data_IF_593981087887
#
_entry.id   IF_593981087887
#
_cell.length_a   1.000
_cell.length_b   1.000
_cell.length_c   1.000
_cell.angle_alpha   90.00
_cell.angle_beta   90.00
_cell.angle_gamma   90.00
#
_symmetry.space_group_name_H-M   'P 1'
#
loop_
_entity.id
_entity.type
_entity.pdbx_description
1 polymer ?
#
# COMPACT_ATOMS: atom_id res chain seq x y z
N UNK A 1 11.36 6.26 22.85
CA UNK A 1 12.59 5.86 21.65
C UNK A 1 11.98 7.35 20.38
N UNK A 2 13.22 7.57 20.53
CA UNK A 2 13.37 8.80 19.17
C UNK A 2 13.22 8.35 17.86
N UNK A 3 13.10 8.92 16.89
CA UNK A 3 12.78 8.32 15.43
C UNK A 3 14.02 7.51 14.77
N UNK A 4 15.18 8.49 15.23
CA UNK A 4 16.24 7.84 14.84
C UNK A 4 16.85 6.61 15.23
N UNK A 5 16.52 6.65 16.71
CA UNK A 5 16.39 5.29 17.04
C UNK A 5 15.88 4.02 15.94
N UNK A 6 14.43 4.73 16.67
CA UNK A 6 13.31 3.51 15.62
C UNK A 6 13.73 3.31 14.47
N UNK A 7 14.66 3.81 13.30
CA UNK A 7 14.70 4.00 12.24
C UNK A 7 16.12 2.70 11.85
N UNK A 8 17.05 3.15 13.18
CA UNK A 8 17.78 2.31 13.43
C UNK A 8 17.73 0.36 13.44
N UNK A 9 16.98 0.93 14.10
CA UNK A 9 16.63 -0.54 14.86
C UNK A 9 15.37 -1.21 13.59
N UNK A 10 14.51 -0.76 12.92
CA UNK A 10 13.79 -0.95 11.70
C UNK A 10 14.77 -1.48 10.17
N UNK A 11 15.71 -0.58 10.06
CA UNK A 11 17.41 -1.28 9.13
C UNK A 11 17.46 -2.19 9.98
N UNK A 12 18.52 -2.47 11.00
CA UNK A 12 19.08 -3.78 11.77
C UNK A 12 17.40 -4.80 11.60
N UNK A 13 16.15 -4.66 11.89
CA UNK A 13 15.74 -5.58 11.65
C UNK A 13 15.41 -6.39 10.08
N UNK A 14 15.50 -5.62 9.29
CA UNK A 14 15.20 -5.92 7.89
C UNK A 14 16.51 -7.14 7.64
N UNK A 15 17.85 -6.53 8.46
CA UNK A 15 18.90 -7.15 7.61
C UNK A 15 18.44 -8.39 8.56
N UNK A 16 18.46 -8.32 9.43
CA UNK A 16 18.06 -9.48 10.42
C UNK A 16 17.29 -10.72 9.81
N UNK A 17 15.96 -10.36 8.98
CA UNK A 17 15.04 -10.81 8.31
C UNK A 17 15.89 -11.16 6.90
N UNK A 18 16.33 -10.51 5.91
CA UNK A 18 16.95 -10.84 4.69
C UNK A 18 18.48 -10.80 4.63
N UNK A 19 18.83 -10.21 5.40
CA UNK A 19 20.35 -10.90 5.46
C UNK A 19 21.26 -10.03 4.45
N UNK A 20 21.89 -10.30 3.39
CA UNK A 20 22.61 -9.64 2.02
C UNK A 20 21.83 -9.77 1.39
N UNK A 21 20.13 -10.32 1.47
CA UNK A 21 19.47 -9.19 0.15
C UNK A 21 19.31 -7.96 0.38
N UNK A 22 18.74 -7.31 1.50
CA UNK A 22 18.76 -5.72 1.91
C UNK A 22 19.61 -4.69 0.54
N UNK A 23 18.68 -3.93 0.50
CA UNK A 23 19.51 -2.91 -0.45
C UNK A 23 19.36 -1.74 -0.03
N UNK A 24 20.82 -1.49 0.17
CA UNK A 24 21.42 -0.34 1.01
C UNK A 24 20.97 0.98 0.21
N UNK A 25 21.08 0.92 -1.26
CA UNK A 25 20.53 2.66 -2.01
C UNK A 25 19.25 2.42 -1.79
N UNK A 26 18.50 1.20 -1.27
CA UNK A 26 16.73 1.70 -1.42
C UNK A 26 16.77 2.23 0.20
N UNK A 27 17.72 1.56 1.16
CA UNK A 27 17.44 2.28 2.40
C UNK A 27 17.38 3.78 2.54
N UNK A 28 18.56 4.48 1.45
CA UNK A 28 19.05 5.60 1.40
C UNK A 28 18.08 6.22 0.65
N UNK A 29 17.40 5.78 -0.33
CA UNK A 29 16.11 6.62 -1.28
C UNK A 29 15.30 6.47 0.38
N UNK A 30 15.15 5.53 0.68
CA UNK A 30 13.29 5.70 2.01
C UNK A 30 13.96 6.72 3.26
N UNK A 31 14.98 7.16 3.18
CA UNK A 31 15.28 7.95 4.02
C UNK A 31 15.25 9.54 3.24
N UNK A 32 15.12 9.15 2.09
CA UNK A 32 15.29 10.80 1.44
C UNK A 32 13.69 11.22 1.24
N UNK A 33 12.61 10.00 1.07
CA UNK A 33 11.62 10.05 1.20
C UNK A 33 10.72 10.63 2.68
N UNK A 34 11.25 9.91 3.56
CA UNK A 34 11.06 10.39 4.81
C UNK A 34 11.49 12.09 5.23
N UNK A 35 12.43 12.68 4.32
CA UNK A 35 12.38 14.03 4.52
C UNK A 35 11.36 15.15 3.83
N UNK A 36 10.88 14.23 2.38
CA UNK A 36 10.33 14.99 1.67
C UNK A 36 8.83 15.23 2.09
N UNK A 37 8.20 15.28 3.70
CA UNK A 37 6.86 15.78 3.92
C UNK A 37 6.65 14.97 4.99
N UNK A 38 5.01 14.86 5.70
CA UNK A 38 4.69 14.31 6.34
C UNK A 38 3.78 13.10 6.30
N UNK A 39 2.96 13.43 4.66
CA UNK A 39 2.55 12.01 3.89
C UNK A 39 3.54 11.19 3.68
N UNK A 40 4.88 11.07 2.87
CA UNK A 40 5.97 10.61 2.41
C UNK A 40 6.39 9.55 3.81
N UNK A 41 6.65 11.08 4.75
CA UNK A 41 7.04 10.55 6.31
C UNK A 41 6.04 8.77 6.61
N UNK A 42 4.67 9.14 6.72
CA UNK A 42 3.77 8.47 7.04
C UNK A 42 3.59 6.53 6.33
N UNK A 43 3.91 7.21 4.92
CA UNK A 43 4.04 5.71 4.13
C UNK A 43 5.55 5.30 4.14
N UNK A 44 6.72 5.85 4.46
CA UNK A 44 7.81 4.87 5.02
C UNK A 44 7.96 4.35 6.12
N UNK A 45 7.01 4.59 7.00
CA UNK A 45 7.67 4.56 8.61
C UNK A 45 6.44 3.99 9.16
N UNK A 46 5.76 3.27 8.87
CA UNK A 46 4.94 2.15 9.18
C UNK A 46 5.34 1.10 10.92
N UNK A 47 6.54 0.94 10.40
CA UNK A 47 7.23 -0.04 11.74
C UNK A 47 7.03 0.94 12.95
N UNK A 48 7.21 2.60 12.27
CA UNK A 48 7.25 3.90 13.76
C UNK A 48 5.56 3.70 14.27
N UNK A 49 4.59 4.08 13.23
CA UNK A 49 3.47 3.96 13.99
C UNK A 49 2.97 2.83 14.52
N UNK A 50 3.46 1.52 14.50
CA UNK A 50 3.20 0.29 15.18
C UNK A 50 3.60 0.25 16.71
N UNK A 51 4.77 0.99 17.12
CA UNK A 51 5.54 1.99 17.96
C UNK A 51 4.45 2.19 19.10
N UNK A 52 4.37 3.99 18.46
CA UNK A 52 3.54 4.57 18.61
C UNK A 52 1.80 4.96 18.85
N UNK A 53 1.31 3.57 18.09
CA UNK A 53 0.08 4.32 17.88
C UNK A 53 -1.13 4.25 19.11
N UNK A 54 -1.13 2.89 20.05
CA UNK A 54 -1.67 2.97 21.19
C UNK A 54 -1.04 3.51 22.21
N UNK A 55 0.06 4.40 22.28
CA UNK A 55 0.46 5.54 22.99
C UNK A 55 -0.53 6.72 22.70
N UNK A 56 -0.73 6.96 21.41
CA UNK A 56 -1.53 7.75 20.87
C UNK A 56 -3.43 8.14 20.90
N UNK A 57 -3.80 6.43 21.27
CA UNK A 57 -5.18 6.25 21.14
C UNK A 57 -5.02 5.48 21.63
N UNK A 58 -5.38 4.58 22.82
CA UNK A 58 -4.79 3.77 24.21
C UNK A 58 -6.47 3.24 24.25
N UNK A 59 -7.28 3.93 23.71
CA UNK A 59 -8.54 3.14 24.03
C UNK A 59 -8.96 2.01 22.58
N UNK A 60 -8.04 2.18 21.50
CA UNK A 60 -8.12 1.43 20.42
C UNK A 60 -7.32 0.33 20.84
N UNK A 61 -6.95 -0.26 21.63
CA UNK A 61 -6.31 -1.69 22.28
C UNK A 61 -7.19 -2.35 22.25
N UNK A 62 -8.40 -2.16 22.81
CA UNK A 62 -9.82 -3.27 23.01
C UNK A 62 -10.80 -3.00 22.17
N UNK A 63 -10.40 -2.64 20.80
CA UNK A 63 -11.05 -2.67 19.47
C UNK A 63 -10.66 -4.45 19.39
N UNK A 64 -11.89 -5.18 18.77
CA UNK A 64 -11.93 -6.74 17.70
C UNK A 64 -10.96 -6.43 17.14
N UNK A 65 -10.34 -7.29 17.51
CA UNK A 65 -9.31 -8.10 16.66
C UNK A 65 -9.61 -8.23 15.23
N UNK A 66 -9.01 -7.98 14.18
CA UNK A 66 -9.13 -8.76 12.39
C UNK A 66 -7.99 -8.85 11.99
N UNK A 67 -8.54 -9.47 10.94
CA UNK A 67 -7.16 -9.30 9.93
C UNK A 67 -6.91 -8.05 9.08
N UNK A 68 -6.04 -7.18 9.68
CA UNK A 68 -5.97 -6.03 8.92
C UNK A 68 -4.83 -5.65 7.93
N UNK A 69 -5.01 -4.44 7.12
CA UNK A 69 -4.05 -4.15 6.10
C UNK A 69 -2.89 -4.06 6.88
N UNK A 70 -2.82 -2.82 8.20
CA UNK A 70 -1.69 -2.11 8.38
C UNK A 70 -1.60 -1.03 8.12
N UNK A 71 -0.50 -1.66 6.82
CA UNK A 71 -0.06 0.42 6.06
C UNK A 71 -0.69 0.28 5.31
N UNK A 72 -1.93 0.89 5.73
CA UNK A 72 -3.10 1.67 5.26
C UNK A 72 -2.75 2.84 4.79
N UNK A 73 -3.09 3.63 3.63
CA UNK A 73 -3.32 4.76 3.15
C UNK A 73 -3.95 5.06 1.99
N UNK A 74 -3.69 6.87 1.76
CA UNK A 74 -4.88 7.09 0.52
C UNK A 74 -4.37 6.51 -0.65
N UNK A 75 -3.02 6.29 -0.84
CA UNK A 75 -2.49 5.76 -2.19
C UNK A 75 -2.26 4.28 -2.16
N UNK A 76 -3.01 3.47 -0.96
CA UNK A 76 -2.62 1.63 -0.72
C UNK A 76 -3.64 1.45 -1.36
N UNK A 77 -4.95 1.85 -2.34
CA UNK A 77 -5.67 1.73 -3.49
C UNK A 77 -5.55 1.70 -4.93
N UNK A 78 -6.13 0.48 -5.80
CA UNK A 78 -5.91 0.76 -7.52
C UNK A 78 -6.23 -0.31 -7.81
N UNK A 79 -6.60 -0.43 -9.52
CA UNK A 79 -7.10 -1.86 -10.17
C UNK A 79 -6.80 -2.45 -10.01
N UNK A 80 -7.24 -3.96 -10.46
CA UNK A 80 -6.57 -4.93 -10.97
C UNK A 80 -8.06 -5.61 -11.92
N UNK A 81 -7.28 -6.73 -12.66
CA UNK A 81 -8.36 -7.76 -13.33
C UNK A 81 -8.96 -9.02 -11.94
N UNK A 82 -9.75 -9.33 -12.42
CA UNK A 82 -9.85 -10.70 -11.35
C UNK A 82 -9.82 -11.45 -12.31
N UNK A 83 -10.09 -12.81 -11.88
CA UNK A 83 -10.34 -14.15 -13.15
C UNK A 83 -10.90 -13.97 -14.23
N UNK A 84 -12.27 -13.58 -13.80
CA UNK A 84 -13.08 -13.17 -14.82
C UNK A 84 -12.92 -12.08 -16.19
N UNK A 85 -11.72 -11.15 -16.00
CA UNK A 85 -11.42 -10.18 -16.78
C UNK A 85 -11.95 -8.51 -16.01
N UNK A 86 -13.13 -8.99 -14.85
CA UNK A 86 -13.35 -7.71 -14.31
C UNK A 86 -13.06 -6.93 -13.26
N UNK A 87 -13.33 -5.42 -14.02
CA UNK A 87 -12.21 -4.30 -13.32
C UNK A 87 -13.06 -4.11 -11.82
N UNK A 88 -11.70 -4.71 -10.89
CA UNK A 88 -11.88 -4.45 -9.85
C UNK A 88 -11.53 -3.16 -9.29
N UNK A 89 -11.37 -2.52 -8.16
CA UNK A 89 -11.04 -1.99 -7.39
C UNK A 89 -10.69 -1.93 -5.64
N UNK A 90 -9.88 -1.45 -5.16
CA UNK A 90 -9.75 -1.66 -3.50
C UNK A 90 -8.35 -1.31 -3.67
N UNK A 91 -7.55 -2.05 -2.07
CA UNK A 91 -6.71 -2.25 -1.35
C UNK A 91 -5.71 -2.93 -2.39
N UNK A 92 -4.25 -2.64 -2.69
CA UNK A 92 -3.48 -3.55 -4.01
C UNK A 92 -2.28 -3.71 -2.92
N UNK A 93 -2.32 -3.51 -1.79
CA UNK A 93 -0.34 -3.68 -1.21
C UNK A 93 -1.06 -4.27 -0.11
N UNK A 94 -0.65 -5.21 0.46
CA UNK A 94 -0.87 -6.50 1.75
C UNK A 94 0.38 -6.49 2.57
N UNK A 95 1.76 -6.19 1.93
CA UNK A 95 2.74 -6.31 3.03
C UNK A 95 2.95 -6.53 4.62
N UNK A 96 1.61 -5.34 5.19
CA UNK A 96 2.18 -5.50 6.74
C UNK A 96 0.73 -5.85 7.22
N UNK A 97 0.30 -6.82 6.68
CA UNK A 97 -0.80 -8.01 6.82
C UNK A 97 -0.95 -8.48 8.27
N UNK A 98 -1.71 -7.85 9.63
CA UNK A 98 -1.45 -8.73 10.72
C UNK A 98 -2.96 -8.55 11.53
N UNK A 99 -2.81 -9.72 12.40
CA UNK A 99 -4.24 -9.22 13.04
C UNK A 99 -3.96 -8.51 14.47
N UNK A 100 -4.99 -7.20 14.22
CA UNK A 100 -4.75 -6.42 15.12
C UNK A 100 -6.43 -5.47 15.06
N UNK A 101 -6.21 -4.34 16.29
CA UNK A 101 -7.93 -3.99 16.29
C UNK A 101 -8.30 -3.36 14.78
N UNK A 102 -9.37 -3.47 14.66
CA UNK A 102 -9.87 -3.37 13.04
C UNK A 102 -9.93 -1.58 12.97
N UNK A 103 -10.07 -0.70 13.96
CA UNK A 103 -10.42 0.56 14.56
C UNK A 103 -8.71 0.85 13.81
N UNK A 104 -7.63 0.84 14.07
CA UNK A 104 -6.19 1.16 13.37
C UNK A 104 -5.86 1.51 12.04
N UNK A 105 -6.61 0.47 11.19
CA UNK A 105 -6.49 0.79 9.71
C UNK A 105 -7.27 2.00 9.32
N UNK A 106 -8.77 2.30 10.31
CA UNK A 106 -9.29 3.34 10.14
C UNK A 106 -8.63 4.45 10.37
N UNK A 107 -8.23 4.53 11.47
CA UNK A 107 -7.38 5.83 12.02
C UNK A 107 -6.14 6.08 10.87
N UNK A 108 -5.37 5.43 10.87
CA UNK A 108 -4.24 5.44 10.11
C UNK A 108 -4.45 5.91 8.82
N UNK A 109 -5.27 5.24 8.41
CA UNK A 109 -6.20 5.80 6.43
C UNK A 109 -6.64 7.49 7.29
N UNK A 110 -7.24 7.76 8.01
CA UNK A 110 -8.08 9.24 8.28
C UNK A 110 -6.69 10.24 8.49
N UNK A 111 -5.28 9.48 9.10
CA UNK A 111 -4.35 10.22 9.44
C UNK A 111 -3.87 10.72 7.56
N UNK A 112 -3.35 9.75 7.28
CA UNK A 112 -3.08 9.53 6.07
C UNK A 112 -3.87 10.88 5.41
N UNK A 113 -5.13 10.93 5.19
CA UNK A 113 -5.59 12.02 4.73
C UNK A 113 -5.59 13.74 5.03
N UNK A 114 -5.32 13.72 6.30
CA UNK A 114 -5.01 14.82 6.86
C UNK A 114 -3.42 15.10 6.55
N UNK A 115 -2.46 14.33 6.48
CA UNK A 115 -0.96 14.58 6.08
C UNK A 115 -1.21 15.01 4.61
N UNK A 116 -2.11 14.25 3.99
CA UNK A 116 -1.96 14.71 2.18
C UNK A 116 -2.91 15.64 2.02
N UNK A 117 -3.62 16.44 2.39
CA UNK A 117 -4.82 17.62 2.49
C UNK A 117 -4.81 18.72 3.71
N UNK A 118 -3.71 19.34 4.25
CA UNK A 118 -3.95 19.72 5.21
C UNK A 118 -5.02 20.95 5.09
N UNK A 119 -5.85 21.53 4.31
CA UNK A 119 -7.00 22.11 3.99
C UNK A 119 -8.24 21.48 4.38
N UNK A 120 -8.19 20.49 4.60
CA UNK A 120 -9.70 19.06 4.86
C UNK A 120 -9.43 19.05 6.17
N UNK A 121 -10.94 19.28 6.60
CA UNK A 121 -11.07 19.01 7.90
C UNK A 121 -11.17 17.78 8.17
N UNK A 122 -10.59 17.41 9.71
CA UNK A 122 -10.73 16.33 10.08
C UNK A 122 -12.08 15.34 10.47
N UNK A 123 -12.75 16.34 10.79
CA UNK A 123 -14.32 15.92 10.73
C UNK A 123 -14.67 15.16 9.13
N UNK A 124 -14.48 16.01 8.43
CA UNK A 124 -15.19 15.95 7.07
C UNK A 124 -14.79 14.59 6.63
N UNK A 125 -13.02 14.54 7.06
CA UNK A 125 -12.76 12.90 5.89
C UNK A 125 -12.93 11.34 7.25
N UNK A 126 -13.14 11.97 8.35
CA UNK A 126 -13.46 10.93 9.60
C UNK A 126 -14.99 10.40 9.18
N UNK A 127 -15.91 11.79 8.84
CA UNK A 127 -17.45 10.98 8.30
C UNK A 127 -17.73 10.41 7.21
N UNK A 128 -16.53 10.79 6.62
CA UNK A 128 -17.06 10.11 5.08
C UNK A 128 -16.29 8.35 5.18
N UNK A 129 -15.00 8.33 5.41
CA UNK A 129 -14.39 7.16 6.11
C UNK A 129 -15.81 5.91 7.13
N UNK A 130 -16.08 6.64 7.92
CA UNK A 130 -16.90 5.89 8.85
C UNK A 130 -17.95 5.56 8.24
N UNK A 131 -18.75 7.01 7.46
CA UNK A 131 -19.70 6.43 6.52
C UNK A 131 -19.83 4.94 5.46
N UNK A 132 -18.81 4.83 4.71
CA UNK A 132 -18.12 4.09 3.94
C UNK A 132 -17.82 2.82 4.40
N UNK A 133 -17.11 2.45 5.95
CA UNK A 133 -17.00 1.32 6.84
C UNK A 133 -18.83 0.96 6.98
N UNK A 134 -19.70 1.55 7.53
CA UNK A 134 -20.76 1.35 7.64
C UNK A 134 -21.41 0.57 7.02
N UNK A 135 -21.51 1.26 5.69
CA UNK A 135 -22.05 0.69 4.04
C UNK A 135 -21.69 -0.69 4.55
N UNK A 136 -19.88 -0.75 4.39
CA UNK A 136 -19.46 -1.92 4.32
C UNK A 136 -19.84 -3.00 5.27
N UNK A 137 -20.30 -2.83 6.51
CA UNK A 137 -20.31 -3.76 7.50
C UNK A 137 -22.07 -3.98 6.96
N UNK A 138 -22.87 -3.52 6.92
CA UNK A 138 -23.79 -3.85 6.69
C UNK A 138 -23.90 -4.74 4.66
N UNK A 139 -23.14 -4.11 4.05
CA UNK A 139 -23.28 -5.06 2.59
C UNK A 139 -21.58 -5.40 2.26
N UNK A 140 -21.14 -6.40 2.60
CA UNK A 140 -19.62 -5.74 2.29
C UNK A 140 -19.90 -7.36 0.89
N UNK A 141 -18.66 -6.55 0.12
CA UNK A 141 -18.26 -7.13 -1.26
C UNK A 141 -17.14 -6.04 -1.91
N UNK A 142 -16.60 -7.05 -3.14
CA UNK A 142 -15.65 -5.86 -3.98
C UNK A 142 -16.32 -4.74 -4.77
N UNK A 143 -15.32 -4.14 -4.72
CA UNK A 143 -15.50 -2.75 -5.60
C UNK A 143 -15.61 -2.82 -7.43
N UNK A 144 -16.62 -3.90 -7.92
CA UNK A 144 -16.70 -4.05 -9.06
C UNK A 144 -17.18 -3.62 -9.80
N UNK A 145 -16.24 -2.74 -10.89
CA UNK A 145 -16.87 -1.69 -11.70
C UNK A 145 -17.16 -1.87 -12.69
N UNK A 146 -17.75 -2.89 -13.50
CA UNK A 146 -18.14 -3.14 -14.63
C UNK A 146 -19.54 -2.60 -14.67
N UNK A 147 -20.54 -2.79 -13.65
CA UNK A 147 -21.81 -2.34 -13.70
C UNK A 147 -22.40 -1.52 -12.72
N UNK A 148 -21.87 -1.37 -11.13
CA UNK A 148 -21.68 -0.36 -9.98
C UNK A 148 -20.39 0.64 -10.11
N UNK A 149 -20.78 1.51 -9.46
CA UNK A 149 -19.53 2.62 -9.31
C UNK A 149 -19.15 3.27 -10.51
N UNK A 150 -20.28 3.92 -11.30
CA UNK A 150 -19.91 4.42 -12.46
C UNK A 150 -18.35 5.77 -12.15
N UNK A 151 -18.97 6.57 -11.23
CA UNK A 151 -18.16 8.11 -10.73
C UNK A 151 -16.80 7.28 -10.51
N UNK A 152 -16.75 6.14 -9.69
CA UNK A 152 -15.29 5.32 -9.06
C UNK A 152 -14.45 4.78 -10.75
N UNK A 153 -15.21 4.28 -11.30
CA UNK A 153 -14.81 3.97 -12.79
C UNK A 153 -14.24 4.82 -13.74
N UNK A 154 -14.84 5.98 -13.59
CA UNK A 154 -14.13 7.10 -14.81
C UNK A 154 -13.55 7.54 -14.04
N UNK A 155 -13.33 7.72 -12.97
CA UNK A 155 -11.81 8.39 -11.95
C UNK A 155 -10.58 7.20 -11.81
N UNK A 156 -11.09 6.16 -12.33
CA UNK A 156 -9.56 5.07 -12.51
C UNK A 156 -9.77 4.62 -13.48
N UNK A 157 -10.08 5.10 -14.77
CA UNK A 157 -10.02 4.59 -16.07
C UNK A 157 -8.58 5.21 -16.47
N UNK A 158 -8.56 4.62 -17.31
CA UNK A 158 -6.88 5.04 -17.75
C UNK A 158 -6.51 5.33 -18.91
N UNK A 159 -6.30 6.39 -19.23
CA UNK A 159 -6.05 7.25 -20.33
C UNK A 159 -5.12 6.46 -21.42
N UNK A 160 -4.97 6.70 -22.27
CA UNK A 160 -3.75 5.94 -23.65
C UNK A 160 -2.81 6.80 -23.24
N UNK A 161 -2.37 7.84 -22.77
CA UNK A 161 -1.05 8.67 -22.61
C UNK A 161 -0.48 7.93 -21.39
N UNK A 162 -1.49 7.11 -20.64
CA UNK A 162 -0.70 5.96 -19.38
C UNK A 162 -0.26 4.76 -19.79
N UNK A 163 -1.10 4.35 -20.72
CA UNK A 163 -0.38 3.26 -21.02
C UNK A 163 1.09 2.85 -21.74
N UNK A 164 0.69 4.25 -22.85
CA UNK A 164 2.43 4.64 -23.40
C UNK A 164 3.22 4.92 -22.34
N UNK A 165 2.93 6.07 -21.18
CA UNK A 165 4.16 6.28 -19.89
C UNK A 165 4.72 5.04 -19.38
N UNK A 166 3.75 3.50 -18.98
CA UNK A 166 3.68 2.27 -18.29
C UNK A 166 5.13 1.82 -18.98
N UNK A 167 5.06 1.83 -20.26
CA UNK A 167 5.85 0.72 -21.28
C UNK A 167 6.70 1.80 -21.55
N UNK A 168 7.65 3.21 -21.44
CA UNK A 168 8.51 4.12 -21.68
C UNK A 168 9.34 3.95 -20.14
N UNK A 169 8.02 4.15 -19.19
CA UNK A 169 8.70 3.89 -17.97
C UNK A 169 9.98 2.49 -17.50
N UNK A 170 8.88 1.61 -17.81
CA UNK A 170 9.97 0.22 -17.71
C UNK A 170 11.28 -0.06 -18.57
N UNK A 171 10.97 0.40 -20.03
CA UNK A 171 11.92 0.52 -21.09
C UNK A 171 13.21 1.64 -20.11
N UNK A 172 12.64 2.62 -19.92
CA UNK A 172 14.01 3.51 -19.01
C UNK A 172 14.32 2.78 -17.72
N UNK A 173 13.46 2.03 -16.69
CA UNK A 173 13.90 1.37 -15.71
C UNK A 173 14.91 0.48 -16.09
N UNK A 174 14.66 -0.57 -17.01
CA UNK A 174 15.62 -1.71 -17.62
C UNK A 174 16.91 -0.72 -17.98
N UNK A 175 16.65 0.00 -19.17
CA UNK A 175 18.25 0.50 -19.43
C UNK A 175 19.09 1.03 -18.40
N UNK A 176 18.44 1.69 -17.67
CA UNK A 176 19.10 2.50 -16.56
C UNK A 176 19.58 0.97 -15.49
N UNK A 177 19.32 -0.25 -15.55
CA UNK A 177 19.87 -1.51 -14.48
C UNK A 177 20.85 -1.94 -15.85
N UNK A 178 20.40 -2.34 -16.76
CA UNK A 178 21.49 -2.52 -17.83
C UNK A 178 22.83 -1.84 -18.13
N UNK A 179 22.92 -0.97 -18.23
CA UNK A 179 24.27 0.26 -17.69
C UNK A 179 25.04 0.03 -16.88
N UNK A 180 24.87 -0.64 -15.84
CA UNK A 180 25.14 -0.68 -14.24
C UNK A 180 26.43 -2.11 -14.78
N UNK A 181 27.58 -1.46 -13.81
CA UNK A 181 28.46 -2.42 -14.06
C UNK A 181 27.64 -3.90 -12.61
N UNK A 182 28.46 -4.94 -13.19
CA UNK A 182 27.69 -5.90 -12.10
C UNK A 182 27.90 -5.75 -10.54
N UNK A 183 29.38 -5.30 -10.05
CA UNK A 183 29.75 -4.88 -8.89
C UNK A 183 28.37 -3.71 -8.18
N UNK A 184 27.97 -3.20 -9.31
CA UNK A 184 26.87 -2.48 -9.11
C UNK A 184 25.49 -2.51 -8.88
N UNK A 185 24.86 -3.99 -9.37
CA UNK A 185 23.42 -4.61 -9.88
C UNK A 185 23.59 -5.24 -8.30
N UNK A 186 22.48 -4.79 -7.71
CA UNK A 186 22.05 -5.66 -7.04
C UNK A 186 21.99 -6.82 -6.96
N UNK A 187 22.35 -8.28 -6.37
CA UNK A 187 21.94 -9.41 -6.85
C UNK A 187 21.03 -10.43 -6.55
N UNK A 188 20.66 -10.46 -8.08
CA UNK A 188 18.84 -11.68 -7.82
C UNK A 188 19.49 -13.02 -7.65
N UNK A 189 18.56 -13.14 -6.49
CA UNK A 189 18.86 -14.47 -5.66
C UNK A 189 17.91 -15.60 -5.95
N UNK A 190 18.23 -16.58 -6.10
CA UNK A 190 17.11 -17.68 -7.15
C UNK A 190 15.64 -17.88 -6.55
N UNK A 191 15.35 -17.41 -5.30
CA UNK A 191 14.10 -17.62 -4.93
C UNK A 191 13.19 -16.35 -5.49
N UNK A 192 13.57 -15.13 -5.68
CA UNK A 192 12.86 -14.00 -6.84
C UNK A 192 13.01 -14.87 -8.36
N UNK A 193 13.85 -15.14 -8.93
CA UNK A 193 13.92 -15.28 -10.11
C UNK A 193 12.71 -16.44 -10.13
N UNK A 194 12.55 -17.52 -9.38
CA UNK A 194 12.01 -19.05 -9.22
C UNK A 194 10.66 -18.25 -8.81
N UNK A 195 10.08 -17.54 -8.31
CA UNK A 195 9.08 -16.99 -7.64
C UNK A 195 8.60 -16.09 -9.25
N UNK A 196 9.18 -15.33 -9.68
CA UNK A 196 8.77 -14.89 -11.02
C UNK A 196 8.65 -15.89 -12.56
N UNK A 197 9.54 -16.46 -12.61
CA UNK A 197 9.48 -17.99 -13.78
C UNK A 197 7.96 -18.53 -13.59
N UNK A 198 8.04 -18.70 -11.77
CA UNK A 198 6.51 -19.90 -11.82
C UNK A 198 5.52 -19.01 -12.22
N UNK A 199 5.42 -17.81 -12.23
CA UNK A 199 4.04 -17.06 -12.11
C UNK A 199 3.76 -16.40 -13.45
N UNK A 200 4.99 -16.77 -14.52
CA UNK A 200 4.33 -16.35 -15.73
C UNK A 200 3.88 -17.54 -16.24
N UNK A 201 2.58 -17.20 -17.54
CA UNK A 201 1.73 -17.86 -18.43
C UNK A 201 2.77 -18.79 -19.00
N UNK A 202 1.73 -20.35 -19.05
CA UNK A 202 3.06 -21.75 -19.46
C UNK A 202 3.10 -21.21 -20.95
N UNK A 203 4.47 -21.74 -21.86
CA UNK A 203 4.63 -21.14 -23.32
C UNK A 203 5.27 -19.39 -23.43
N UNK A 204 5.82 -18.95 -22.30
CA UNK A 204 6.58 -17.56 -22.50
C UNK A 204 8.03 -17.44 -22.59
N UNK A 205 8.19 -17.03 -23.45
CA UNK A 205 9.52 -16.83 -23.88
C UNK A 205 10.76 -16.83 -22.23
N UNK A 206 11.91 -17.01 -22.38
CA UNK A 206 12.74 -16.65 -21.80
C UNK A 206 12.54 -15.01 -20.89
N UNK A 207 12.51 -14.94 -20.22
CA UNK A 207 11.96 -13.70 -19.51
C UNK A 207 13.38 -12.31 -19.30
N UNK A 208 13.07 -11.29 -19.76
CA UNK A 208 14.30 -10.36 -19.27
C UNK A 208 14.04 -9.94 -17.91
N UNK A 209 14.99 -10.41 -16.79
CA UNK A 209 15.05 -10.14 -15.27
C UNK A 209 15.73 -8.20 -14.99
N UNK A 210 15.26 -7.76 -14.34
CA UNK A 210 16.10 -6.69 -13.70
C UNK A 210 15.65 -6.21 -12.30
N UNK A 211 15.94 -5.29 -11.17
CA UNK A 211 15.93 -4.35 -10.49
C UNK A 211 15.01 -3.27 -10.82
N UNK A 212 14.21 -3.20 -9.92
CA UNK A 212 13.21 -2.08 -9.74
C UNK A 212 13.38 -1.47 -8.73
N UNK A 213 13.47 0.34 -8.05
CA UNK A 213 13.61 0.67 -6.60
C UNK A 213 11.66 1.22 -7.25
N UNK A 214 10.63 1.17 -6.05
CA UNK A 214 9.67 1.49 -6.29
C UNK A 214 8.85 1.41 -5.04
N UNK A 215 7.80 1.99 -4.47
CA UNK A 215 6.97 1.76 -2.76
C UNK A 215 7.93 2.45 -2.24
N UNK A 216 7.11 3.31 -1.63
CA UNK A 216 7.94 4.16 -0.47
C UNK A 216 8.10 3.18 0.65
N UNK A 217 6.80 2.59 1.15
CA UNK A 217 6.94 1.73 2.43
C UNK A 217 8.03 0.33 2.16
N UNK A 218 8.72 0.06 0.95
CA UNK A 218 9.33 -1.25 0.72
C UNK A 218 10.62 -1.04 0.31
N UNK A 219 10.71 0.30 0.35
CA UNK A 219 11.95 0.50 -0.02
C UNK A 219 13.17 0.15 0.92
N UNK A 220 14.37 -0.52 0.44
CA UNK A 220 15.61 -1.40 0.96
C UNK A 220 14.94 -2.74 0.88
N UNK A 221 13.93 -3.35 0.58
CA UNK A 221 13.56 -4.76 0.30
C UNK A 221 13.79 -5.13 -1.18
N UNK A 222 14.40 -6.06 -1.70
CA UNK A 222 14.88 -6.22 -3.18
C UNK A 222 13.28 -6.61 -4.05
N UNK A 223 13.43 -5.63 -4.65
CA UNK A 223 12.27 -6.07 -6.10
C UNK A 223 12.73 -6.18 -7.30
N UNK A 224 12.33 -6.95 -8.01
CA UNK A 224 12.72 -7.55 -9.63
C UNK A 224 10.94 -7.55 -10.27
N UNK A 225 11.96 -7.00 -11.67
CA UNK A 225 10.76 -7.27 -12.71
C UNK A 225 11.07 -8.38 -13.84
N UNK A 226 10.27 -9.22 -13.96
CA UNK A 226 10.08 -10.25 -15.19
C UNK A 226 9.61 -9.71 -16.56
N UNK A 227 10.23 -9.53 -17.67
CA UNK A 227 8.96 -9.14 -18.77
C UNK A 227 9.66 -10.48 -19.91
N UNK A 228 8.56 -11.16 -20.13
CA UNK A 228 8.21 -12.24 -21.12
C UNK A 228 7.40 -11.69 -22.30
N UNK A 229 7.81 -12.39 -23.59
CA UNK A 229 6.34 -12.30 -24.76
C UNK A 229 5.70 -13.86 -24.30
N UNK A 230 4.73 -13.39 -24.98
CA UNK A 230 3.68 -14.47 -24.27
C UNK A 230 2.25 -14.35 -25.35
N UNK A 231 2.41 -14.97 -26.45
CA UNK A 231 0.98 -14.93 -27.40
C UNK A 231 1.29 -13.81 -28.41
N UNK A 232 2.31 -13.03 -28.36
CA UNK A 232 2.58 -12.49 -29.67
C UNK A 232 2.70 -10.68 -28.51
N UNK A 233 2.66 -10.44 -27.39
CA UNK A 233 2.87 -9.26 -26.56
C UNK A 233 3.88 -9.53 -25.83
N UNK A 234 3.85 -8.43 -24.66
CA UNK A 234 4.73 -8.55 -23.50
C UNK A 234 3.93 -8.47 -22.37
N UNK A 235 3.74 -9.77 -21.50
CA UNK A 235 3.42 -9.93 -20.02
C UNK A 235 4.53 -9.56 -19.19
N UNK A 236 3.95 -8.93 -17.93
CA UNK A 236 4.89 -8.29 -16.76
C UNK A 236 4.51 -8.83 -15.53
N UNK A 237 5.82 -9.22 -14.39
CA UNK A 237 5.27 -9.66 -13.24
C UNK A 237 6.54 -8.63 -12.50
N UNK A 238 6.29 -8.57 -11.33
CA UNK A 238 7.32 -7.88 -9.93
C UNK A 238 7.54 -8.87 -8.95
N UNK A 239 7.82 -9.02 -8.72
CA UNK A 239 8.49 -10.15 -7.52
C UNK A 239 9.14 -8.90 -5.92
N UNK A 240 8.78 -8.82 -5.25
CA UNK A 240 8.85 -8.22 -4.12
C UNK A 240 8.99 -9.35 -2.50
N UNK A 241 10.24 -8.95 -1.95
CA UNK A 241 10.51 -9.52 -0.65
C UNK A 241 9.64 -9.47 0.48
N UNK A 242 8.46 -9.98 1.25
CA UNK A 242 7.87 -9.99 2.31
C UNK A 242 8.23 -10.13 3.77
N UNK A 243 8.64 -9.73 4.27
CA UNK A 243 8.92 -10.38 5.71
C UNK A 243 8.02 -9.94 6.83
N UNK A 244 7.78 -10.72 8.09
CA UNK A 244 6.72 -10.32 8.95
C UNK A 244 6.40 -9.35 9.03
N UNK A 245 5.04 -8.40 9.18
CA UNK A 245 4.83 -7.23 9.33
C UNK A 245 5.03 -6.87 10.91
N UNK A 246 5.39 -5.34 10.60
CA UNK A 246 5.94 -4.60 11.73
C UNK A 246 5.18 -4.38 12.84
N UNK A 247 4.01 -4.67 12.55
CA UNK A 247 2.69 -4.85 13.80
C UNK A 247 3.19 -6.43 14.68
N UNK A 248 3.45 -7.42 13.96
CA UNK A 248 3.67 -8.87 14.69
C UNK A 248 4.70 -8.29 15.55
N UNK A 249 5.86 -7.69 15.07
CA UNK A 249 7.39 -7.51 15.32
C UNK A 249 6.96 -7.06 16.54
N UNK A 250 6.10 -5.64 16.84
CA UNK A 250 6.11 -4.79 18.00
C UNK A 250 5.32 -5.25 19.25
N UNK A 251 4.08 -6.79 18.88
CA UNK A 251 3.14 -6.76 19.82
C UNK A 251 2.80 -8.11 19.96
N UNK A 252 3.73 -9.03 19.00
CA UNK A 252 3.76 -10.26 18.66
C UNK A 252 4.86 -10.79 18.98
N UNK A 253 5.10 -11.56 20.34
CA UNK A 253 6.48 -12.16 21.05
C UNK A 253 6.73 -13.64 19.97
N UNK A 254 7.84 -13.22 18.94
CA UNK A 254 8.25 -14.49 18.46
C UNK A 254 7.24 -14.37 16.86
N UNK A 255 6.57 -13.96 16.19
CA UNK A 255 5.62 -14.13 15.75
C UNK A 255 6.33 -13.64 14.27
N UNK A 256 6.08 -14.58 13.30
CA UNK A 256 6.71 -14.20 11.85
C UNK A 256 5.81 -14.57 10.89
N UNK A 257 4.43 -14.38 11.31
CA UNK A 257 3.45 -14.84 10.06
C UNK A 257 3.44 -13.89 8.61
N UNK A 258 3.46 -14.21 7.83
CA UNK A 258 3.07 -13.35 6.48
C UNK A 258 1.38 -13.77 6.15
N UNK A 259 0.54 -12.65 6.11
CA UNK A 259 -0.56 -12.78 5.74
C UNK A 259 -1.22 -12.61 4.31
N UNK A 260 -0.01 -12.05 3.74
CA UNK A 260 -0.81 -11.25 2.09
C UNK A 260 -1.47 -11.60 1.59
N UNK A 261 -1.90 -13.13 1.40
CA UNK A 261 -2.44 -14.07 0.77
C UNK A 261 -3.96 -14.07 1.04
N UNK A 262 -3.94 -14.08 2.65
CA UNK A 262 -5.24 -14.00 3.36
C UNK A 262 -6.01 -13.03 3.43
N UNK A 263 -5.96 -12.13 2.88
CA UNK A 263 -6.20 -10.62 2.63
C UNK A 263 -6.49 -10.78 1.00
N UNK A 264 -5.42 -11.02 0.50
CA UNK A 264 -5.56 -10.66 -1.08
C UNK A 264 -7.20 -11.87 -1.55
N UNK A 265 -6.96 -13.00 -0.40
CA UNK A 265 -8.23 -13.79 -1.10
C UNK A 265 -9.38 -14.19 0.01
N UNK A 266 -9.61 -12.98 0.53
CA UNK A 266 -10.21 -12.83 1.52
C UNK A 266 -11.64 -13.03 1.09
N UNK A 267 -12.80 -13.55 1.58
CA UNK A 267 -14.15 -14.11 1.38
C UNK A 267 -15.23 -12.73 0.78
N UNK A 268 -14.76 -11.65 1.17
CA UNK A 268 -15.20 -10.58 0.19
C UNK A 268 -14.49 -9.59 -0.58
N UNK A 269 -13.41 -10.57 -1.57
CA UNK A 269 -12.75 -9.49 -1.91
C UNK A 269 -12.57 -10.95 -3.70
N UNK A 270 -12.21 -10.05 -4.53
CA UNK A 270 -12.11 -10.99 -5.91
C UNK A 270 -10.80 -10.42 -6.72
N UNK A 271 -10.15 -11.60 -6.26
CA UNK A 271 -8.11 -11.30 -6.22
C UNK A 271 -7.71 -11.19 -7.92
N UNK A 272 -6.95 -10.28 -7.48
CA UNK A 272 -6.04 -11.07 -9.14
C UNK A 272 -5.41 -12.20 -9.18
N UNK A 273 -5.62 -13.06 -10.21
CA UNK A 273 -5.26 -14.98 -9.95
C UNK A 273 -3.81 -15.07 -9.88
N UNK A 274 -3.17 -13.56 -10.50
CA UNK A 274 -1.83 -13.44 -10.77
C UNK A 274 -0.86 -13.20 -9.38
N UNK A 275 -1.86 -12.60 -8.25
CA UNK A 275 -0.43 -12.67 -6.84
C UNK A 275 -0.46 -13.82 -6.42
N UNK A 276 0.29 -13.88 -5.91
CA UNK A 276 0.85 -15.07 -5.09
C UNK A 276 2.41 -14.70 -4.28
N UNK A 277 1.98 -15.56 -3.14
CA UNK A 277 3.07 -15.74 -2.30
C UNK A 277 4.25 -16.70 -2.21
N UNK A 278 5.19 -16.82 -2.50
CA UNK A 278 6.54 -18.03 -3.08
C UNK A 278 7.62 -17.69 -2.08
N UNK A 279 7.78 -18.72 -1.52
CA UNK A 279 9.23 -18.42 -0.05
C UNK A 279 9.73 -16.82 0.21
N UNK A 280 8.34 -16.37 0.85
CA UNK A 280 8.79 -14.89 1.43
C UNK A 280 8.56 -14.03 -0.18
N UNK A 281 8.32 -14.31 -0.57
CA UNK A 281 8.26 -13.51 -2.55
C UNK A 281 6.86 -13.23 -2.66
N UNK A 282 6.40 -11.61 -2.59
CA UNK A 282 5.12 -11.56 -3.43
C UNK A 282 5.14 -11.41 -5.02
N UNK A 283 4.73 -12.13 -5.84
CA UNK A 283 4.69 -12.01 -7.23
C UNK A 283 3.33 -10.99 -7.46
N UNK A 284 3.22 -10.22 -7.95
CA UNK A 284 1.71 -9.45 -8.56
C UNK A 284 2.37 -9.07 -10.35
N UNK A 285 1.16 -9.12 -10.83
CA UNK A 285 0.93 -8.70 -11.96
C UNK A 285 1.14 -7.68 -12.82
N UNK A 286 1.74 -6.56 -13.51
CA UNK A 286 2.14 -5.26 -13.89
C UNK A 286 1.36 -5.11 -14.92
N UNK A 287 0.23 -4.55 -15.32
CA UNK A 287 -0.50 -4.09 -16.60
C UNK A 287 -0.60 -2.55 -16.64
N UNK A 288 -0.27 -2.35 -17.86
CA UNK A 288 -0.82 -0.85 -18.30
C UNK A 288 -2.15 -0.32 -18.00
N UNK A 289 -2.72 -1.18 -18.07
CA UNK A 289 -3.94 -1.32 -17.51
C UNK A 289 -4.86 -1.41 -16.21
N UNK A 290 -4.05 -1.24 -15.18
CA UNK A 290 -3.83 -0.73 -13.82
C UNK A 290 -3.42 0.39 -13.47
N UNK A 291 -4.43 1.17 -12.82
CA UNK A 291 -4.37 2.19 -12.27
C UNK A 291 -4.09 2.53 -10.51
N UNK A 292 -3.48 3.45 -10.05
CA UNK A 292 -3.21 3.65 -8.77
C UNK A 292 -3.28 5.27 -9.67
N UNK A 293 -4.26 6.31 -8.09
CA UNK A 293 -3.72 7.74 -8.27
C UNK A 293 -3.09 8.27 -7.17
N UNK A 294 -2.51 9.03 -7.33
CA UNK A 294 -1.51 9.65 -6.24
C UNK A 294 -1.76 11.09 -5.94
N UNK A 295 -1.23 11.51 -5.54
CA UNK A 295 -1.91 12.68 -4.98
C UNK A 295 -1.12 14.25 -5.64
N UNK A 296 0.23 13.77 -5.65
CA UNK A 296 1.07 15.08 -6.23
C UNK A 296 0.77 14.95 -8.33
N UNK A 297 0.30 13.59 -8.51
CA UNK A 297 -0.31 13.49 -10.06
C UNK A 297 -1.84 13.71 -10.22
N UNK A 298 -1.38 14.64 -12.23
CA UNK A 298 -2.80 14.79 -12.61
C UNK A 298 -3.30 13.84 -12.63
N UNK A 299 -4.77 13.87 -12.78
CA UNK A 299 -5.57 12.68 -13.33
C UNK A 299 -5.46 12.51 -14.59
N UNK A 300 -5.39 13.40 -15.55
CA UNK A 300 -5.06 13.53 -17.00
C UNK A 300 -3.99 14.14 -17.51
N UNK A 301 -3.39 13.76 -18.34
CA UNK A 301 -2.57 14.48 -18.99
C UNK A 301 -2.45 15.39 -20.36
N UNK A 302 -3.98 15.41 -20.57
CA UNK A 302 -4.61 15.76 -22.33
C UNK A 302 -5.10 17.26 -22.48
N UNK A 303 -4.69 17.95 -21.30
CA UNK A 303 -5.17 19.32 -21.25
C UNK A 303 -4.17 20.11 -21.14
N UNK A 304 -3.31 20.85 -22.42
CA UNK A 304 -2.33 21.60 -22.15
C UNK A 304 -3.56 23.24 -22.59
N UNK A 305 -4.71 22.63 -22.86
CA UNK A 305 -5.61 24.18 -22.62
C UNK A 305 -6.70 24.34 -21.99
N UNK A 306 -6.90 22.95 -21.18
CA UNK A 306 -8.11 23.14 -20.14
C UNK A 306 -8.05 23.51 -18.87
N UNK A 307 -9.23 23.81 -18.24
CA UNK A 307 -9.46 24.65 -16.86
C UNK A 307 -8.61 23.58 -15.97
N UNK A 308 -8.17 24.24 -14.95
CA UNK A 308 -7.40 23.71 -13.54
C UNK A 308 -7.18 22.54 -13.69
N UNK A 309 -5.98 21.96 -13.66
CA UNK A 309 -5.44 20.56 -13.81
C UNK A 309 -6.12 19.79 -12.46
N UNK A 310 -6.99 19.01 -12.55
CA UNK A 310 -7.13 18.43 -11.01
C UNK A 310 -6.21 17.25 -10.64
N UNK A 311 -5.71 17.68 -9.30
CA UNK A 311 -4.66 16.48 -9.02
C UNK A 311 -5.67 15.23 -7.98
N UNK A 312 -4.50 14.49 -8.22
CA UNK A 312 -4.74 13.47 -8.01
C UNK A 312 -5.53 12.73 -6.01
N UNK A 313 -4.67 14.06 -5.26
CA UNK A 313 -5.09 14.03 -4.37
C UNK A 313 -6.67 14.89 -3.87
N UNK A 314 -7.18 15.76 -5.39
CA UNK A 314 -8.46 16.11 -4.82
C UNK A 314 -9.86 15.00 -5.03
N UNK A 315 -9.52 14.06 -5.52
CA UNK A 315 -9.74 13.18 -5.62
C UNK A 315 -10.08 11.88 -4.73
N UNK A 316 -8.57 11.79 -4.18
CA UNK A 316 -8.88 10.79 -3.37
C UNK A 316 -9.20 11.28 -1.41
N UNK A 317 -9.05 12.89 -1.88
CA UNK A 317 -10.37 13.08 -0.52
C UNK A 317 -11.81 13.27 -0.85
N UNK A 318 -11.91 13.53 -2.17
CA UNK A 318 -13.45 13.73 -2.11
C UNK A 318 -14.11 12.54 -1.35
N UNK A 319 -14.69 12.89 -1.20
CA UNK A 319 -16.00 12.51 0.02
C UNK A 319 -16.22 10.79 -0.34
N UNK A 320 -16.64 10.68 -1.91
CA UNK A 320 -17.26 9.25 -2.14
C UNK A 320 -16.43 8.23 -2.52
N UNK A 321 -14.95 8.82 -2.85
CA UNK A 321 -13.76 8.26 -2.49
C UNK A 321 -13.33 7.42 -1.11
N UNK A 322 -13.43 8.17 -0.19
CA UNK A 322 -13.12 7.93 1.18
C UNK A 322 -14.34 7.28 1.78
N UNK A 323 -15.54 7.56 1.26
CA UNK A 323 -16.54 6.34 1.56
C UNK A 323 -16.23 4.98 1.11
N UNK A 324 -15.58 5.08 -0.26
CA UNK A 324 -15.60 3.91 -0.57
C UNK A 324 -14.26 2.91 -0.56
N UNK A 325 -13.12 3.97 -0.19
CA UNK A 325 -12.31 3.13 0.86
C UNK A 325 -12.69 2.75 2.51
N UNK A 326 -13.26 3.14 3.03
CA UNK A 326 -13.64 2.90 4.16
C UNK A 326 -14.60 1.42 3.67
N UNK A 327 -15.39 1.46 2.60
CA UNK A 327 -16.54 0.42 2.46
C UNK A 327 -15.68 -0.56 1.90
N UNK A 328 -14.59 -0.83 1.87
CA UNK A 328 -13.14 -1.94 1.46
C UNK A 328 -12.35 -1.94 2.60
N UNK A 329 -11.88 -1.76 3.57
CA UNK A 329 -11.85 -1.83 4.74
C UNK A 329 -12.55 -2.53 5.30
N UNK A 330 -13.79 -2.50 5.86
CA UNK A 330 -15.14 -3.15 6.09
C UNK A 330 -15.21 -4.69 5.58
N UNK A 331 -15.04 -4.87 4.32
CA UNK A 331 -15.26 -6.15 3.78
C UNK A 331 -14.01 -7.02 4.01
N UNK A 332 -12.80 -6.25 4.06
CA UNK A 332 -11.45 -7.19 4.68
C UNK A 332 -11.49 -7.29 5.81
N UNK A 333 -11.93 -6.77 6.35
CA UNK A 333 -12.12 -6.59 7.95
C UNK A 333 -13.01 -7.67 8.59
N UNK A 334 -13.97 -8.01 8.06
CA UNK A 334 -15.32 -8.87 8.20
C UNK A 334 -15.07 -10.44 7.20
N UNK A 335 -14.21 -10.79 6.64
CA UNK A 335 -13.68 -11.83 5.92
C UNK A 335 -12.72 -12.23 6.98
N UNK A 336 -12.24 -11.73 8.30
CA UNK A 336 -12.04 -12.46 9.37
C UNK A 336 -12.87 -13.41 10.06
N UNK A 337 -12.76 -14.84 10.45
CA UNK A 337 -13.82 -15.77 10.96
C UNK A 337 -14.51 -14.94 12.39
N UNK A 338 -15.55 -14.97 12.78
CA UNK A 338 -16.36 -15.00 13.61
C UNK A 338 -16.09 -13.64 14.16
N UNK A 339 -15.44 -12.72 13.66
CA UNK A 339 -15.49 -11.51 14.00
C UNK A 339 -16.39 -10.49 14.10
N UNK A 340 -16.88 -10.64 12.97
CA UNK A 340 -18.45 -9.48 12.32
C UNK A 340 -18.95 -9.02 13.39
N UNK A 341 -19.82 -9.91 14.06
CA UNK A 341 -20.84 -9.24 15.02
C UNK A 341 -19.87 -8.18 16.15
N UNK A 342 -19.17 -8.90 16.10
CA UNK A 342 -17.64 -8.28 17.76
C UNK A 342 -18.18 -6.46 17.17
N UNK A 343 -17.10 -6.66 15.88
CA UNK A 343 -16.46 -5.32 14.82
C UNK A 343 -18.16 -4.24 14.46
N UNK A 344 -19.14 -5.29 14.70
CA UNK A 344 -20.26 -4.18 14.20
C UNK A 344 -20.83 -3.67 15.34
N UNK A 345 -20.86 -4.46 16.73
CA UNK A 345 -21.29 -3.88 17.70
C UNK A 345 -20.20 -2.62 18.83
N UNK A 346 -18.71 -3.43 18.64
CA UNK A 346 -17.59 -1.87 19.41
C UNK A 346 -18.04 -0.82 18.30
N UNK A 347 -18.02 -1.01 16.66
CA UNK A 347 -18.61 0.45 15.80
C UNK A 347 -19.29 1.43 16.42
N UNK A 348 -20.80 0.51 16.00
CA UNK A 348 -21.78 0.87 16.64
C UNK A 348 -21.29 1.79 18.18
N UNK A 349 -20.94 1.42 19.15
CA UNK A 349 -20.57 1.95 20.74
C UNK A 349 -19.75 2.80 20.80
N UNK A 350 -19.04 3.01 19.49
CA UNK A 350 -17.57 4.23 19.63
C UNK A 350 -18.42 5.30 19.25
N UNK A 351 -19.12 5.62 18.37
CA UNK A 351 -19.66 6.62 18.12
C UNK A 351 -18.92 7.50 17.28
N UNK A 352 -18.89 8.64 16.61
CA UNK A 352 -18.38 8.84 15.58
C UNK A 352 -16.83 10.16 15.39
N UNK A 353 -17.11 10.64 16.81
CA UNK A 353 -16.01 11.78 17.24
C UNK A 353 -14.26 11.28 17.39
N UNK A 354 -14.41 9.96 17.81
CA UNK A 354 -13.08 9.49 18.14
C UNK A 354 -12.01 9.32 16.65
N UNK A 355 -12.47 9.39 15.49
CA UNK A 355 -11.57 9.14 14.54
C UNK A 355 -11.22 10.28 14.30
N UNK A 356 -11.71 11.80 14.13
CA UNK A 356 -11.42 12.56 13.45
C UNK A 356 -10.56 13.36 15.00
N UNK A 357 -10.40 13.03 16.40
CA UNK A 357 -9.80 13.46 17.43
C UNK A 357 -7.97 12.31 17.08
N UNK A 358 -8.74 11.52 16.94
CA UNK A 358 -7.55 10.43 17.26
C UNK A 358 -6.62 10.92 15.68
N UNK A 359 -7.22 11.07 14.48
CA UNK A 359 -6.41 11.04 13.13
C UNK A 359 -5.68 12.64 13.58
N UNK A 360 -6.50 13.85 14.21
CA UNK A 360 -5.79 14.86 14.69
C UNK A 360 -4.23 15.16 15.42
N UNK A 361 -4.14 14.29 16.37
CA UNK A 361 -3.72 13.63 17.42
C UNK A 361 -2.38 12.91 16.72
N UNK A 362 -2.58 11.96 15.72
CA UNK A 362 -1.54 11.33 14.96
C UNK A 362 -1.01 11.95 13.98
N UNK A 363 -1.62 12.85 13.15
CA UNK A 363 -1.29 13.61 12.38
C UNK A 363 0.36 14.69 12.87
N UNK A 364 -0.57 15.46 13.88
CA UNK A 364 0.77 16.51 14.57
C UNK A 364 1.81 15.34 15.24
N UNK A 365 1.52 14.50 15.89
CA UNK A 365 2.90 13.17 16.24
C UNK A 365 4.13 13.01 14.60
N UNK A 366 2.86 12.40 13.71
CA UNK A 366 3.20 12.00 12.79
C UNK A 366 4.34 13.44 11.71
N UNK A 367 3.84 14.47 12.10
CA UNK A 367 4.31 15.90 11.49
C UNK A 367 5.65 16.12 12.10
N UNK A 368 5.38 16.11 13.48
CA UNK A 368 6.73 16.43 14.31
C UNK A 368 7.62 15.28 14.42
N UNK A 369 7.76 14.22 14.66
CA UNK A 369 8.59 13.23 13.86
C UNK A 369 9.04 13.44 12.60
N UNK A 370 8.58 13.72 11.73
CA UNK A 370 9.18 14.08 10.52
C UNK A 370 9.89 15.30 10.09
N UNK A 371 9.39 16.21 10.60
CA UNK A 371 10.51 17.30 11.15
C UNK A 371 11.51 17.08 12.03
N UNK A 372 11.42 16.73 12.76
CA UNK A 372 12.55 16.00 14.09
C UNK A 372 13.68 15.51 12.98
N UNK A 373 13.48 14.08 12.18
CA UNK A 373 13.90 13.83 11.10
C UNK A 373 14.24 14.17 10.10
N UNK A 374 13.96 15.00 9.57
CA UNK A 374 14.35 16.14 8.47
C UNK A 374 15.42 17.00 8.95
N UNK A 375 15.66 17.32 10.43
CA UNK A 375 15.94 18.34 10.78
C UNK A 375 17.50 17.65 11.64
N UNK A 376 17.61 16.78 10.81
CA UNK A 376 18.99 15.37 11.30
C UNK A 376 20.12 15.55 10.24
N UNK A 377 21.33 16.23 9.91
CA UNK A 377 21.70 15.41 8.77
C UNK A 377 21.99 14.13 8.14
N UNK A 378 22.05 13.79 7.10
CA UNK A 378 22.25 12.71 6.45
C UNK A 378 23.54 12.13 7.29
N UNK A 379 23.38 10.99 7.98
CA UNK A 379 24.25 9.97 8.36
C UNK A 379 24.83 9.38 6.97
N UNK A 380 26.08 9.72 6.47
CA UNK A 380 26.65 8.74 4.96
C UNK A 380 26.50 7.55 5.20
#
# INVERSE_FOLDING_TARGET
MDILTSTKGYEAYLRIELGREVVDEGLTEKRSEMRAGPFPFLRATYWRWTEIVLELAPELASAPKVLAVGDIHLENFGTWRDADGRLVWGVNDYDEAAEMPYALDLLRLATSGLLAGAEHKAEAIAEAILDGYAQGLEDPGPAVLDRKLAWLREAVMVPEGHRQEFWDKLKRKRKKFEVRTEAERPKLWPRYEAALRATLPPGSDEPRIWYRSAGVGSLGRPRWVAQAQWCGDWVVREAKAVVPSAWTRVHEAGGRSIRCIEIATGRYRAPDPWYRVIDGVAVRRLSPNNRKIETDKPLSREAEDGPEETLGRDVLLGRPMLEAMGRELASIHLATKDAGEDVRRDFAARGRAWLAKGAAVAAERIAAEQAEFAATPEVP
#
